data_IF_122644481994
#
_entry.id   IF_122644481994
#
_cell.length_a   1.000
_cell.length_b   1.000
_cell.length_c   1.000
_cell.angle_alpha   90.00
_cell.angle_beta   90.00
_cell.angle_gamma   90.00
#
_symmetry.space_group_name_H-M   'P 1'
#
loop_
_entity.id
_entity.type
_entity.pdbx_description
1 polymer ?
#
# COMPACT_ATOMS: atom_id res chain seq x y z
N UNK A 1 -2.78 0.65 -14.87
CA UNK A 1 -2.25 1.06 -13.65
C UNK A 1 -3.14 0.66 -12.94
N UNK A 2 -3.32 -0.70 -12.01
CA UNK A 2 -3.88 -1.50 -11.27
C UNK A 2 -3.66 -0.62 -9.56
N UNK A 3 -4.93 0.11 -9.16
CA UNK A 3 -5.53 0.59 -8.42
C UNK A 3 -5.75 -0.23 -7.10
N UNK A 4 -5.62 -0.01 -5.66
CA UNK A 4 -6.70 -0.89 -5.35
C UNK A 4 -6.30 -0.01 -3.79
N UNK A 5 -7.91 -0.23 -3.54
CA UNK A 5 -8.41 0.81 -1.91
C UNK A 5 -8.39 -0.16 -0.88
N UNK A 6 -8.14 0.39 0.11
CA UNK A 6 -8.01 -0.06 1.29
C UNK A 6 -8.85 0.74 2.14
N UNK A 7 -9.52 0.21 3.07
CA UNK A 7 -10.47 0.50 4.44
C UNK A 7 -9.51 0.38 5.87
N UNK A 8 -9.03 1.01 6.20
CA UNK A 8 -8.28 0.35 7.40
C UNK A 8 -9.40 1.09 9.27
N UNK A 9 -9.94 0.34 10.03
CA UNK A 9 -10.15 0.68 11.03
C UNK A 9 -9.46 1.76 11.97
N UNK A 10 -8.65 1.81 11.84
CA UNK A 10 -7.24 2.79 12.76
C UNK A 10 -6.42 3.04 12.13
N UNK A 11 -5.73 4.24 12.50
CA UNK A 11 -4.90 5.05 12.13
C UNK A 11 -3.31 4.43 12.14
N UNK A 12 -3.22 3.07 12.97
CA UNK A 12 -2.04 2.35 13.58
C UNK A 12 -2.11 1.49 12.33
N UNK A 13 -2.75 0.88 10.89
CA UNK A 13 -2.76 0.00 9.85
C UNK A 13 -2.23 1.08 9.09
N UNK A 14 -2.32 2.73 8.77
CA UNK A 14 -1.79 3.30 8.23
C UNK A 14 0.15 3.56 8.33
N UNK A 15 0.19 3.51 9.77
CA UNK A 15 1.74 3.79 9.70
C UNK A 15 2.38 2.22 9.99
N UNK A 16 1.49 1.35 10.01
CA UNK A 16 2.43 -0.15 9.98
C UNK A 16 2.99 -0.16 8.46
N UNK A 17 1.40 0.10 7.69
CA UNK A 17 2.26 0.14 6.12
C UNK A 17 2.81 1.03 5.17
N UNK A 18 2.88 2.20 5.98
CA UNK A 18 4.28 2.98 5.73
C UNK A 18 5.31 2.67 5.95
N UNK A 19 5.26 2.01 7.48
CA UNK A 19 6.50 1.64 7.80
C UNK A 19 7.40 0.41 7.26
N UNK A 20 6.19 -0.60 6.87
CA UNK A 20 6.76 -1.84 6.21
C UNK A 20 7.28 -1.08 4.12
N UNK A 21 6.04 -0.35 4.18
CA UNK A 21 6.80 0.39 2.57
C UNK A 21 8.62 0.87 3.13
N UNK A 22 9.00 1.71 3.81
CA UNK A 22 10.38 2.07 3.89
C UNK A 22 11.32 1.12 4.38
N UNK A 23 10.73 0.47 5.41
CA UNK A 23 11.78 -0.64 5.57
C UNK A 23 12.33 -2.00 4.38
N UNK A 24 11.21 -2.20 3.58
CA UNK A 24 11.11 -3.26 2.27
C UNK A 24 12.20 -2.63 1.04
N UNK A 25 11.73 -1.22 0.99
CA UNK A 25 11.82 -0.52 0.28
C UNK A 25 10.74 -1.05 -0.94
N UNK A 26 9.93 -0.78 -0.60
CA UNK A 26 8.42 -1.48 -1.45
C UNK A 26 7.77 -0.02 -2.44
N UNK A 27 8.39 1.20 -2.42
CA UNK A 27 7.92 2.36 -2.92
C UNK A 27 7.90 1.76 -4.73
N UNK A 28 7.12 1.98 -5.22
CA UNK A 28 6.82 1.61 -6.83
C UNK A 28 6.85 3.32 -7.78
N UNK A 29 7.24 3.00 -8.65
CA UNK A 29 7.15 4.18 -10.30
C UNK A 29 5.11 4.25 -10.25
N UNK A 30 5.13 5.57 -10.73
CA UNK A 30 3.49 5.68 -10.57
C UNK A 30 3.67 5.79 -12.53
N UNK A 31 4.60 5.85 -13.13
CA UNK A 31 4.75 5.70 -14.41
C UNK A 31 5.03 4.45 -15.25
N UNK A 32 5.49 3.43 -14.12
CA UNK A 32 5.25 2.53 -14.29
C UNK A 32 4.31 1.34 -14.31
N UNK A 33 3.60 0.94 -15.68
CA UNK A 33 2.53 0.11 -15.93
C UNK A 33 2.38 -0.94 -14.78
N UNK A 34 3.51 -1.67 -14.39
CA UNK A 34 3.75 -2.77 -13.83
C UNK A 34 3.50 -2.36 -12.40
N UNK A 35 3.53 -1.34 -11.96
CA UNK A 35 3.14 -0.97 -10.51
C UNK A 35 1.93 -0.61 -9.75
N UNK A 36 1.68 -1.19 -8.35
CA UNK A 36 0.56 -1.24 -8.02
C UNK A 36 0.22 0.00 -7.80
N UNK A 37 -0.98 0.65 -7.97
CA UNK A 37 -1.29 1.80 -6.69
C UNK A 37 -1.90 1.93 -5.53
N UNK A 38 -1.78 2.30 -4.40
CA UNK A 38 -2.36 1.59 -3.33
C UNK A 38 -2.95 2.80 -2.89
N UNK A 39 -4.34 2.89 -2.42
CA UNK A 39 -5.07 3.79 -1.50
C UNK A 39 -5.43 3.65 -0.33
N UNK A 40 -5.27 3.26 0.45
CA UNK A 40 -5.33 3.38 2.07
C UNK A 40 -5.99 4.64 3.02
N UNK A 41 -7.17 4.37 3.22
CA UNK A 41 -8.09 5.09 4.01
C UNK A 41 -8.27 4.59 5.80
N UNK A 42 -8.03 5.60 6.53
CA UNK A 42 -8.23 5.01 7.87
C UNK A 42 -9.32 6.24 8.66
N UNK A 43 -9.67 6.64 9.86
CA UNK A 43 -10.32 7.62 10.07
C UNK A 43 -9.94 8.60 10.31
N UNK A 44 -8.50 9.16 10.59
CA UNK A 44 -8.26 10.71 10.58
C UNK A 44 -7.33 10.41 9.49
N UNK A 45 -5.95 9.28 8.69
CA UNK A 45 -4.81 9.06 7.65
C UNK A 45 -5.50 8.33 6.62
N UNK A 46 -4.83 8.95 5.53
CA UNK A 46 -4.76 8.43 4.19
C UNK A 46 -3.59 8.42 3.49
N UNK A 47 -3.25 6.79 2.84
CA UNK A 47 -1.54 6.96 1.95
C UNK A 47 -2.05 6.39 0.83
N UNK A 48 -1.56 7.35 0.01
CA UNK A 48 -1.79 7.42 -1.36
C UNK A 48 -0.45 6.98 -2.17
N UNK A 49 0.34 5.67 -2.95
CA UNK A 49 1.74 5.98 -3.43
C UNK A 49 1.50 4.79 -4.13
N UNK A 50 2.64 5.09 -5.06
CA UNK A 50 2.49 3.48 -5.81
C UNK A 50 3.29 2.40 -5.38
N UNK A 51 2.90 1.19 -5.27
CA UNK A 51 4.44 -0.02 -5.18
C UNK A 51 4.90 -0.81 -5.48
N UNK A 52 5.78 -1.44 -5.67
CA UNK A 52 6.19 -2.51 -6.83
C UNK A 52 5.60 -3.71 -6.60
N UNK A 53 4.89 -4.44 -8.18
CA UNK A 53 4.31 -5.78 -7.80
C UNK A 53 4.53 -6.87 -6.80
N UNK A 54 5.86 -6.56 -6.95
CA UNK A 54 6.53 -7.77 -5.85
C UNK A 54 6.47 -7.37 -4.62
N UNK A 55 6.58 -6.49 -3.88
CA UNK A 55 6.02 -5.90 -3.20
C UNK A 55 5.09 -6.54 -2.38
N UNK A 56 3.79 -5.77 -3.12
CA UNK A 56 2.62 -5.93 -2.87
C UNK A 56 1.90 -7.66 -3.12
N UNK A 57 2.55 -8.20 -3.98
CA UNK A 57 1.83 -9.48 -3.57
C UNK A 57 2.93 -10.32 -2.58
N UNK A 58 4.01 -9.97 -2.43
CA UNK A 58 4.23 -11.22 -0.87
C UNK A 58 3.30 -10.03 0.31
N UNK A 59 2.71 -8.85 0.42
CA UNK A 59 2.25 -8.18 1.88
C UNK A 59 0.96 -8.27 1.18
N UNK A 60 0.23 -8.65 0.22
CA UNK A 60 -1.29 -8.31 0.32
C UNK A 60 -2.26 -9.11 1.40
N UNK A 61 -1.93 -10.18 1.65
CA UNK A 61 -2.18 -10.50 2.81
C UNK A 61 -2.52 -9.96 4.14
N UNK A 62 -1.41 -9.44 4.31
CA UNK A 62 -1.28 -8.16 5.51
C UNK A 62 -1.95 -6.88 5.20
N UNK A 63 -2.24 -6.51 4.18
CA UNK A 63 -2.86 -5.59 3.59
C UNK A 63 -4.22 -5.63 3.74
N UNK A 64 -4.65 -6.96 3.74
CA UNK A 64 -6.41 -7.60 4.01
C UNK A 64 -6.88 -7.43 2.44
N UNK A 65 -5.87 -7.85 1.45
CA UNK A 65 -6.12 -8.31 -0.06
C UNK A 65 -6.33 -9.89 0.12
N UNK A 66 -7.10 -10.70 -0.58
CA UNK A 66 -7.98 -11.92 -0.66
C UNK A 66 -8.20 -12.35 -1.83
#
# INVERSE_FOLDING_TARGET
>A
MLCVKFKYSTDKMIKHVSGLLIKEDGFGDIHNKRDIFIHATSPNETLKTAVTAEWFERNKVELGYW
#
